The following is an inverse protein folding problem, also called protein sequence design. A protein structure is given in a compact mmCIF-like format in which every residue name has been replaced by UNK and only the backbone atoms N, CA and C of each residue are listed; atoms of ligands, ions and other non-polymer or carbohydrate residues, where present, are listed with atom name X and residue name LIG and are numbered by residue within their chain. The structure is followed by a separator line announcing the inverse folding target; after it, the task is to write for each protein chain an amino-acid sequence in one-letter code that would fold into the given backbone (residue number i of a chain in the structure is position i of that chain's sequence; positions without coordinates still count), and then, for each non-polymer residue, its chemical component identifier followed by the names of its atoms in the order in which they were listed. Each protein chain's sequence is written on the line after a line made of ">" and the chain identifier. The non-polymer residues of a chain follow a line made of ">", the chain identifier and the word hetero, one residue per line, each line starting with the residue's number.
data_IF_747630975105
#
_entry.id   IF_747630975105
#
_cell.length_a   1.000
_cell.length_b   1.000
_cell.length_c   1.000
_cell.angle_alpha   90.00
_cell.angle_beta   90.00
_cell.angle_gamma   90.00
#
_symmetry.space_group_name_H-M   'P 1'
#
loop_
_entity.id
_entity.type
_entity.pdbx_description
1 polymer ?
#
# COMPACT_ATOMS: atom_id res chain seq x y z
N UNK A 1 16.63 -36.59 21.93
CA UNK A 1 15.19 -37.31 22.14
C UNK A 1 14.84 -36.19 20.96
N UNK A 2 14.39 -37.46 19.95
CA UNK A 2 13.51 -36.59 19.17
C UNK A 2 11.72 -36.06 18.59
N UNK A 3 12.11 -34.96 18.38
CA UNK A 3 10.96 -33.70 18.02
C UNK A 3 10.24 -34.62 17.39
N UNK A 4 9.28 -34.95 17.53
CA UNK A 4 8.47 -36.13 17.13
C UNK A 4 7.29 -35.52 16.22
N UNK A 5 7.03 -34.17 16.22
CA UNK A 5 5.99 -33.26 15.70
C UNK A 5 6.20 -31.98 15.05
N UNK A 6 7.25 -32.62 13.76
CA UNK A 6 7.30 -31.76 12.49
C UNK A 6 6.21 -31.79 11.26
N UNK A 7 5.06 -31.26 11.68
CA UNK A 7 4.37 -31.77 9.88
C UNK A 7 4.73 -31.25 8.89
N UNK A 8 4.49 -32.47 8.25
CA UNK A 8 4.74 -32.78 7.23
C UNK A 8 4.64 -32.07 5.59
N UNK A 9 4.82 -31.24 4.92
CA UNK A 9 4.11 -30.37 4.05
C UNK A 9 4.32 -30.80 2.75
N UNK A 10 2.85 -30.48 2.03
CA UNK A 10 3.17 -30.53 0.66
C UNK A 10 3.61 -29.26 -0.21
N UNK A 11 3.99 -29.36 -0.91
CA UNK A 11 4.41 -27.97 -1.69
C UNK A 11 3.44 -26.84 -2.16
N UNK A 12 2.29 -26.79 -2.15
CA UNK A 12 0.95 -26.34 -1.94
C UNK A 12 0.65 -25.22 -0.59
N UNK A 13 1.44 -26.29 0.59
CA UNK A 13 1.23 -25.85 1.93
C UNK A 13 2.13 -25.04 1.95
N UNK A 14 3.89 -25.21 1.69
CA UNK A 14 4.88 -24.73 1.57
C UNK A 14 4.84 -23.37 1.04
N UNK A 15 4.21 -22.77 0.28
CA UNK A 15 3.70 -22.33 -0.66
C UNK A 15 2.65 -20.92 -0.20
N UNK A 16 2.03 -21.23 1.07
CA UNK A 16 0.82 -20.39 1.54
C UNK A 16 1.54 -20.10 2.90
N UNK A 17 2.58 -21.26 3.66
CA UNK A 17 3.43 -20.48 4.55
C UNK A 17 4.14 -19.32 4.17
N UNK A 18 5.06 -19.22 2.94
CA UNK A 18 5.79 -18.46 2.76
C UNK A 18 5.44 -17.12 1.41
N UNK A 19 3.90 -17.39 1.60
CA UNK A 19 3.65 -16.24 0.75
C UNK A 19 3.76 -16.22 -0.49
N UNK A 20 4.34 -16.95 -1.27
CA UNK A 20 4.53 -17.23 -2.87
C UNK A 20 3.73 -18.29 -3.89
N UNK A 21 4.35 -18.15 -4.94
CA UNK A 21 3.55 -18.98 -5.74
C UNK A 21 3.63 -20.68 -5.56
N UNK A 22 3.08 -21.67 -6.37
CA UNK A 22 3.01 -22.73 -5.67
C UNK A 22 4.55 -22.79 -6.89
N UNK A 23 4.64 -22.74 -7.96
CA UNK A 23 5.75 -22.88 -8.80
C UNK A 23 6.82 -21.94 -8.16
N UNK A 24 6.79 -20.80 -7.32
CA UNK A 24 8.24 -20.52 -6.77
C UNK A 24 8.55 -21.43 -5.81
N UNK A 25 7.83 -21.81 -4.93
CA UNK A 25 7.98 -22.85 -3.63
C UNK A 25 8.67 -24.00 -4.26
N UNK A 26 8.01 -24.49 -5.49
CA UNK A 26 8.30 -25.45 -6.15
C UNK A 26 9.99 -25.36 -6.98
N UNK A 27 10.25 -24.50 -7.16
CA UNK A 27 11.51 -24.01 -7.72
C UNK A 27 12.55 -23.95 -6.57
N UNK A 28 12.58 -22.80 -5.17
CA UNK A 28 12.73 -23.32 -4.02
C UNK A 28 13.02 -24.53 -3.66
N UNK A 29 12.36 -25.68 -3.55
CA UNK A 29 12.31 -27.09 -3.64
C UNK A 29 13.61 -27.54 -4.69
N UNK A 30 13.23 -27.61 -5.56
CA UNK A 30 14.21 -28.08 -6.26
C UNK A 30 15.54 -27.36 -6.74
N UNK A 31 16.46 -26.43 -6.36
CA UNK A 31 17.10 -25.68 -6.07
C UNK A 31 17.92 -26.16 -4.85
N UNK A 32 17.35 -27.14 -3.21
CA UNK A 32 17.82 -27.17 -2.44
C UNK A 32 17.64 -25.84 -1.40
N UNK A 33 17.10 -25.06 -2.14
CA UNK A 33 16.75 -23.97 -1.05
C UNK A 33 15.93 -24.18 0.72
N UNK A 34 14.89 -25.50 0.65
CA UNK A 34 14.00 -26.19 1.16
C UNK A 34 14.18 -27.60 1.18
N UNK A 35 14.62 -28.00 2.31
CA UNK A 35 14.89 -29.80 2.05
C UNK A 35 13.73 -30.34 2.11
N UNK A 36 13.69 -31.36 1.09
CA UNK A 36 12.42 -31.73 0.35
C UNK A 36 12.68 -33.24 -0.18
N UNK A 37 11.89 -34.41 0.02
CA UNK A 37 12.14 -35.85 -0.39
C UNK A 37 11.36 -36.28 -1.41
N UNK A 38 10.78 -37.03 -2.28
CA UNK A 38 9.73 -37.65 -3.61
C UNK A 38 9.11 -38.69 -2.52
N UNK A 39 8.21 -38.59 -2.42
CA UNK A 39 7.16 -39.93 -1.91
C UNK A 39 7.15 -40.85 -2.76
N UNK A 40 7.00 -42.05 -3.33
CA UNK A 40 6.44 -43.07 -4.01
C UNK A 40 5.68 -42.49 -4.85
N UNK A 41 4.87 -41.91 -4.64
CA UNK A 41 3.63 -41.63 -5.90
C UNK A 41 4.68 -40.52 -6.46
N UNK A 42 5.81 -40.10 -6.77
CA UNK A 42 6.67 -38.61 -7.59
C UNK A 42 6.62 -37.48 -7.00
N UNK A 43 5.41 -37.40 -5.73
CA UNK A 43 5.09 -35.74 -4.90
C UNK A 43 6.24 -35.87 -3.94
N UNK A 44 6.52 -34.40 -4.16
CA UNK A 44 7.35 -33.91 -3.08
C UNK A 44 6.71 -33.17 -2.04
N UNK A 45 7.79 -33.67 -0.72
CA UNK A 45 7.33 -33.31 0.48
C UNK A 45 8.39 -32.55 1.01
N UNK A 46 8.03 -31.33 2.35
CA UNK A 46 8.97 -30.87 3.06
C UNK A 46 8.75 -30.73 4.31
N UNK A 47 9.66 -30.41 5.10
CA UNK A 47 9.19 -30.55 6.70
C UNK A 47 8.96 -29.00 6.66
N UNK A 48 7.51 -28.72 7.67
CA UNK A 48 7.37 -27.32 8.27
C UNK A 48 8.29 -26.58 9.08
N UNK A 49 9.35 -27.10 9.67
CA UNK A 49 10.55 -26.31 10.03
C UNK A 49 11.42 -25.61 9.26
N UNK A 50 11.60 -26.44 8.00
CA UNK A 50 12.45 -25.94 6.63
C UNK A 50 12.07 -24.64 6.28
N UNK A 51 10.49 -24.81 5.66
CA UNK A 51 10.16 -24.18 5.74
C UNK A 51 9.90 -22.33 6.11
N UNK A 52 9.75 -22.63 7.82
CA UNK A 52 9.92 -21.59 8.03
C UNK A 52 11.05 -20.72 8.59
N UNK A 53 12.06 -21.97 8.84
CA UNK A 53 13.59 -21.34 9.13
C UNK A 53 13.83 -20.20 7.65
N UNK A 54 13.60 -21.12 6.29
CA UNK A 54 13.33 -19.94 4.91
C UNK A 54 12.59 -18.85 5.11
N UNK A 55 11.51 -18.73 5.69
CA UNK A 55 10.67 -16.99 5.69
C UNK A 55 11.35 -16.72 6.56
N UNK A 56 11.97 -16.95 7.64
CA UNK A 56 12.71 -16.13 8.75
C UNK A 56 14.04 -15.65 8.13
N UNK A 57 14.43 -16.42 7.01
CA UNK A 57 16.01 -15.67 6.28
C UNK A 57 15.56 -14.62 5.53
N UNK A 58 14.30 -15.11 4.86
CA UNK A 58 13.72 -13.96 3.52
C UNK A 58 13.12 -12.44 4.50
N UNK A 59 12.60 -13.04 5.81
CA UNK A 59 12.22 -11.37 6.53
C UNK A 59 13.61 -10.98 6.92
N UNK A 60 14.72 -11.65 7.81
CA UNK A 60 16.38 -10.73 7.83
C UNK A 60 16.50 -10.03 6.87
N UNK A 61 16.53 -10.88 5.87
CA UNK A 61 16.76 -10.24 4.14
C UNK A 61 16.17 -8.88 3.99
N UNK A 62 14.88 -8.92 4.49
CA UNK A 62 14.55 -7.62 4.11
C UNK A 62 14.87 -6.46 4.93
N UNK A 63 15.48 -6.57 6.51
CA UNK A 63 16.06 -5.88 7.20
C UNK A 63 17.32 -5.46 7.37
N UNK A 64 18.08 -5.89 6.06
CA UNK A 64 19.31 -5.44 6.00
C UNK A 64 19.52 -4.42 4.43
N UNK A 65 18.26 -3.60 4.24
CA UNK A 65 18.54 -2.92 3.14
C UNK A 65 17.44 -1.72 2.84
N UNK A 66 17.68 -0.95 4.36
CA UNK A 66 17.56 0.73 4.24
C UNK A 66 18.57 1.15 4.06
N UNK A 67 18.31 1.70 2.90
CA UNK A 67 19.57 2.68 2.30
C UNK A 67 19.56 4.04 3.87
N UNK A 68 20.37 4.02 4.90
CA UNK A 68 20.44 5.03 5.86
C UNK A 68 21.33 6.17 5.55
N UNK A 69 22.33 6.06 4.28
CA UNK A 69 22.91 7.56 3.82
C UNK A 69 22.00 8.70 3.28
N UNK A 70 21.07 8.41 2.98
CA UNK A 70 19.55 9.27 2.91
C UNK A 70 18.89 9.84 2.89
N UNK A 71 18.81 9.14 4.81
CA UNK A 71 17.59 9.25 6.03
C UNK A 71 17.50 11.20 6.21
N UNK A 72 16.71 11.80 6.60
CA UNK A 72 16.60 13.18 6.87
C UNK A 72 15.97 13.03 8.61
N UNK A 73 16.78 13.67 9.66
CA UNK A 73 16.31 14.21 10.84
C UNK A 73 16.04 15.30 11.21
N UNK A 74 15.12 15.53 11.31
CA UNK A 74 14.33 17.33 11.60
C UNK A 74 14.41 17.47 12.77
N UNK A 75 15.35 17.97 13.44
CA UNK A 75 15.46 18.27 15.06
C UNK A 75 14.99 19.64 15.61
N UNK A 76 14.46 19.40 15.90
CA UNK A 76 13.55 20.94 16.76
C UNK A 76 13.98 21.00 18.56
N UNK A 77 14.61 21.80 18.86
CA UNK A 77 15.08 21.84 20.51
C UNK A 77 15.73 23.07 20.55
N UNK A 78 15.51 23.45 21.39
CA UNK A 78 16.85 24.89 22.11
C UNK A 78 17.75 24.89 21.59
N UNK A 79 18.35 26.38 21.41
CA UNK A 79 20.00 26.32 20.91
C UNK A 79 21.28 25.92 21.31
N UNK A 80 20.40 25.29 23.17
CA UNK A 80 21.73 25.17 23.48
C UNK A 80 21.57 23.54 23.55
N UNK A 81 20.49 22.58 23.21
CA UNK A 81 20.39 21.02 23.01
C UNK A 81 20.37 21.02 21.51
N UNK A 82 20.44 21.79 20.82
CA UNK A 82 20.31 21.66 19.11
C UNK A 82 21.96 20.59 18.75
N UNK A 83 23.30 21.39 19.12
CA UNK A 83 23.92 20.76 18.72
C UNK A 83 24.83 19.35 18.72
N UNK A 84 24.20 19.02 20.17
CA UNK A 84 24.26 17.55 20.98
C UNK A 84 23.60 16.89 20.20
N UNK A 85 21.83 17.01 19.72
CA UNK A 85 21.09 16.11 19.13
C UNK A 85 21.45 15.75 17.75
N UNK A 86 22.34 16.89 16.65
CA UNK A 86 22.56 17.02 15.72
C UNK A 86 23.83 15.75 15.61
N UNK A 87 24.44 15.42 16.27
CA UNK A 87 25.56 14.82 16.43
C UNK A 87 25.48 13.34 16.92
N UNK A 88 24.13 13.21 17.71
CA UNK A 88 23.41 12.23 18.02
C UNK A 88 23.01 11.67 16.44
N UNK A 89 22.20 12.41 16.01
CA UNK A 89 21.66 11.89 14.46
C UNK A 89 22.67 11.99 13.31
N UNK A 90 23.49 12.59 13.41
CA UNK A 90 25.02 11.81 12.66
C UNK A 90 25.80 10.84 13.12
N UNK A 91 25.55 10.30 14.16
CA UNK A 91 26.01 9.25 14.78
C UNK A 91 25.19 7.96 14.90
N UNK A 92 23.53 8.47 14.27
CA UNK A 92 22.85 7.58 13.88
C UNK A 92 23.08 7.39 12.28
N UNK A 93 23.79 7.82 11.58
CA UNK A 93 23.58 7.84 10.01
C UNK A 93 23.32 8.54 9.54
N UNK A 94 22.54 9.77 10.22
CA UNK A 94 21.31 10.69 9.62
C UNK A 94 21.69 12.08 8.86
N UNK A 95 20.56 12.02 8.07
CA UNK A 95 21.12 13.51 7.81
C UNK A 95 20.66 14.56 8.68
N UNK A 96 21.14 15.44 9.31
CA UNK A 96 20.77 16.23 10.58
C UNK A 96 20.17 17.61 9.74
N UNK A 97 18.92 18.01 10.01
CA UNK A 97 18.21 19.86 9.97
C UNK A 97 17.95 20.02 11.21
N UNK A 98 18.45 21.03 11.52
CA UNK A 98 18.29 21.45 13.03
C UNK A 98 17.72 23.03 12.74
N UNK A 99 16.17 22.77 13.87
CA UNK A 99 15.54 23.92 13.84
C UNK A 99 15.33 24.28 15.44
N UNK A 100 15.45 25.75 15.88
CA UNK A 100 14.71 26.40 17.40
C UNK A 100 13.53 26.80 17.05
N UNK A 101 13.31 27.47 15.80
CA UNK A 101 11.74 28.46 15.63
C UNK A 101 10.83 27.18 15.38
N UNK A 102 9.91 27.28 16.38
CA UNK A 102 8.70 26.57 15.11
C UNK A 102 7.94 26.22 13.88
N UNK A 103 8.08 27.90 13.23
CA UNK A 103 7.41 28.51 12.06
C UNK A 103 8.30 27.56 10.97
N UNK A 104 9.93 27.95 10.99
CA UNK A 104 10.66 27.40 10.52
C UNK A 104 10.69 25.72 10.30
N UNK A 105 10.74 25.37 11.61
CA UNK A 105 11.01 23.61 11.36
C UNK A 105 9.51 23.44 10.59
N UNK A 106 8.08 23.73 10.55
CA UNK A 106 6.84 23.59 9.62
C UNK A 106 7.40 23.63 8.20
N UNK A 107 8.42 24.85 8.06
CA UNK A 107 8.54 24.50 6.35
C UNK A 107 9.61 23.58 6.13
N UNK A 108 10.20 23.32 6.63
CA UNK A 108 11.60 22.47 6.93
C UNK A 108 11.00 21.09 6.68
N UNK A 109 9.90 20.61 7.59
CA UNK A 109 9.21 19.46 7.31
C UNK A 109 8.84 19.18 6.09
N UNK A 110 8.12 20.10 5.36
CA UNK A 110 7.95 19.84 4.22
C UNK A 110 8.37 19.87 3.14
N UNK A 111 9.06 20.15 3.11
CA UNK A 111 10.63 20.66 2.29
C UNK A 111 11.50 19.56 1.96
N UNK A 112 11.63 18.52 3.36
CA UNK A 112 12.84 18.23 3.83
C UNK A 112 12.18 16.54 3.55
N UNK A 113 11.20 16.58 3.31
CA UNK A 113 10.45 15.13 3.67
C UNK A 113 11.40 13.94 5.21
N UNK A 114 11.47 14.25 6.13
CA UNK A 114 12.42 13.37 7.23
C UNK A 114 11.51 11.98 7.14
N UNK A 115 12.61 11.27 7.54
CA UNK A 115 12.18 10.15 8.20
C UNK A 115 11.64 10.33 9.68
N UNK A 116 12.68 11.05 9.93
CA UNK A 116 11.75 11.65 11.76
C UNK A 116 11.91 12.84 12.35
N UNK A 117 11.46 13.30 12.78
CA UNK A 117 10.88 14.71 13.48
C UNK A 117 11.09 14.83 15.07
N UNK A 118 12.30 15.17 15.59
CA UNK A 118 12.36 14.76 16.85
C UNK A 118 12.43 16.21 17.62
N UNK A 119 11.59 16.19 18.69
CA UNK A 119 11.16 17.56 19.02
C UNK A 119 11.76 17.83 20.41
N UNK A 120 11.83 18.76 21.19
CA UNK A 120 12.29 19.28 22.43
C UNK A 120 10.67 20.08 23.00
N UNK A 121 10.11 19.47 23.84
CA UNK A 121 8.65 19.96 24.22
C UNK A 121 8.65 20.12 25.65
N UNK A 122 8.33 21.20 26.29
CA UNK A 122 8.21 21.20 27.56
C UNK A 122 6.94 21.58 27.89
N UNK A 123 6.45 21.59 29.19
CA UNK A 123 5.27 21.78 29.33
C UNK A 123 4.58 22.96 28.81
N UNK A 124 5.40 24.32 29.10
CA UNK A 124 4.80 25.66 28.91
C UNK A 124 4.92 25.82 27.19
N UNK A 125 5.58 24.92 26.50
CA UNK A 125 5.69 25.48 25.19
C UNK A 125 4.64 24.72 24.54
N UNK A 126 3.44 26.22 24.05
CA UNK A 126 2.58 26.01 23.56
C UNK A 126 2.67 25.63 22.15
N UNK A 127 3.73 26.60 21.68
CA UNK A 127 3.76 26.93 20.20
C UNK A 127 4.15 25.19 19.76
N UNK A 128 5.43 24.86 20.13
CA UNK A 128 5.90 23.46 20.05
C UNK A 128 4.80 22.49 20.32
N UNK A 129 3.88 22.37 20.59
CA UNK A 129 2.72 21.57 21.30
C UNK A 129 1.73 21.66 19.86
N UNK A 130 1.12 22.54 19.51
CA UNK A 130 0.39 23.01 18.36
C UNK A 130 1.11 22.70 16.97
N UNK A 131 2.50 23.05 17.21
CA UNK A 131 3.37 22.31 15.86
C UNK A 131 2.98 20.82 15.37
N UNK A 132 3.38 20.34 16.78
CA UNK A 132 3.34 19.17 17.13
C UNK A 132 2.22 18.33 16.46
N UNK A 133 1.33 18.74 17.28
CA UNK A 133 -0.40 18.20 16.64
C UNK A 133 -0.95 18.75 15.01
N UNK A 134 -0.31 19.66 14.35
CA UNK A 134 0.11 20.00 13.13
C UNK A 134 0.86 19.28 12.07
N UNK A 135 1.65 18.97 12.62
CA UNK A 135 2.62 18.09 11.90
C UNK A 135 2.13 16.38 11.63
N UNK A 136 1.63 15.79 13.29
CA UNK A 136 0.78 14.35 13.26
C UNK A 136 -0.59 14.46 12.28
N UNK A 137 -1.40 15.46 12.18
CA UNK A 137 -2.23 15.62 11.35
C UNK A 137 -2.22 15.78 9.99
N UNK A 138 -0.54 16.08 10.01
CA UNK A 138 -0.28 16.06 7.95
C UNK A 138 -0.49 15.05 7.51
N UNK A 139 -1.09 14.78 6.53
CA UNK A 139 -1.07 13.43 5.54
C UNK A 139 0.18 13.19 4.58
N UNK A 140 0.87 14.42 4.42
CA UNK A 140 2.32 14.18 4.15
C UNK A 140 3.68 14.04 4.67
N UNK A 141 3.36 14.18 5.65
CA UNK A 141 4.34 13.77 6.74
C UNK A 141 3.68 12.10 7.63
N UNK A 142 2.92 11.76 7.34
CA UNK A 142 2.35 10.72 7.54
C UNK A 142 2.91 9.21 7.81
N UNK A 143 4.43 9.45 7.10
CA UNK A 143 5.43 8.37 7.11
C UNK A 143 6.34 8.99 8.08
N UNK A 144 6.65 10.13 8.35
CA UNK A 144 7.73 10.58 9.38
C UNK A 144 7.85 10.02 10.96
N UNK A 145 8.25 9.80 11.85
CA UNK A 145 8.57 9.21 13.08
C UNK A 145 8.36 10.62 13.81
N UNK A 146 8.05 10.70 15.26
CA UNK A 146 8.04 11.97 15.69
C UNK A 146 8.62 11.27 17.09
N UNK A 147 9.66 11.69 17.59
CA UNK A 147 10.95 11.57 18.78
C UNK A 147 10.23 12.67 19.83
N UNK A 148 9.74 12.93 20.83
CA UNK A 148 8.99 14.12 21.65
C UNK A 148 10.11 13.97 23.17
N UNK A 149 10.85 14.18 23.58
CA UNK A 149 11.76 14.77 24.74
C UNK A 149 11.26 15.76 25.14
N UNK A 150 10.99 15.31 26.64
CA UNK A 150 9.84 16.04 27.50
C UNK A 150 10.11 16.12 29.06
N UNK A 151 9.54 16.89 30.12
CA UNK A 151 9.32 16.82 31.07
C UNK A 151 8.13 16.72 31.60
N UNK A 152 7.26 16.14 30.23
CA UNK A 152 6.08 15.49 31.00
C UNK A 152 5.74 13.90 30.84
N UNK A 153 4.51 13.68 31.79
CA UNK A 153 4.35 11.76 31.75
C UNK A 153 3.66 11.49 30.25
N UNK A 154 3.87 10.72 30.10
CA UNK A 154 2.94 10.04 28.98
C UNK A 154 1.57 9.89 28.89
N UNK A 155 1.08 10.10 30.34
CA UNK A 155 -0.07 9.97 30.18
C UNK A 155 -0.69 12.08 29.61
N UNK A 156 0.26 12.95 30.24
CA UNK A 156 0.32 14.29 30.08
C UNK A 156 0.06 14.66 28.22
N UNK A 157 0.97 13.51 27.57
CA UNK A 157 1.82 13.96 26.16
C UNK A 157 0.42 13.17 25.25
N UNK A 158 -0.41 11.89 25.98
CA UNK A 158 -1.17 11.29 25.46
C UNK A 158 -2.67 12.48 25.42
N UNK A 159 -2.94 13.20 26.66
CA UNK A 159 -4.06 13.94 26.53
C UNK A 159 -3.55 15.07 25.60
N UNK A 160 -2.45 15.42 25.58
CA UNK A 160 -2.25 16.89 24.59
C UNK A 160 -2.28 15.96 23.27
N UNK A 161 -1.75 15.33 22.82
CA UNK A 161 -1.32 15.09 21.52
C UNK A 161 -2.10 13.85 20.74
N UNK A 162 -3.12 12.88 21.42
CA UNK A 162 -4.07 11.52 21.26
C UNK A 162 -3.25 10.67 21.57
N UNK A 163 -4.02 9.33 20.63
CA UNK A 163 -3.00 8.41 20.94
C UNK A 163 -2.25 8.08 19.95
N UNK A 164 -0.89 8.18 20.38
CA UNK A 164 0.19 8.58 19.58
C UNK A 164 0.57 7.04 18.80
N UNK A 165 0.12 6.58 17.90
CA UNK A 165 1.07 5.32 17.79
C UNK A 165 2.33 5.77 16.93
N UNK A 166 2.86 6.43 16.08
CA UNK A 166 3.94 7.23 15.76
C UNK A 166 5.07 7.99 16.49
N UNK A 167 4.64 7.86 18.04
CA UNK A 167 5.28 8.87 18.54
C UNK A 167 6.24 7.93 20.25
N UNK A 168 7.21 8.56 19.58
CA UNK A 168 8.46 7.94 20.87
C UNK A 168 8.86 8.73 22.32
N UNK A 169 8.67 8.98 23.21
CA UNK A 169 9.07 9.30 24.29
C UNK A 169 10.12 9.61 24.58
N UNK A 170 10.67 10.70 24.76
CA UNK A 170 11.96 10.40 25.92
C UNK A 170 12.22 11.01 26.90
N UNK A 171 12.57 10.82 28.09
CA UNK A 171 12.32 12.29 29.13
C UNK A 171 13.52 13.48 29.51
N UNK A 172 13.46 14.44 29.19
CA UNK A 172 14.12 15.21 29.53
C UNK A 172 14.71 15.60 30.93
N UNK A 173 15.94 15.81 31.65
CA UNK A 173 16.57 16.23 30.65
C UNK A 173 17.65 15.27 29.27
N UNK A 174 17.89 14.89 28.39
CA UNK A 174 18.54 13.90 27.60
C UNK A 174 19.68 14.19 27.20
N UNK A 175 20.71 13.20 27.31
CA UNK A 175 21.91 13.41 27.23
C UNK A 175 21.91 12.57 26.00
N UNK A 176 23.37 12.96 24.96
CA UNK A 176 23.56 12.89 23.85
C UNK A 176 23.54 10.77 23.30
N UNK A 177 23.76 9.93 24.76
CA UNK A 177 23.25 8.52 24.27
C UNK A 177 21.95 8.36 24.27
N UNK A 178 21.47 8.90 25.58
CA UNK A 178 19.95 8.62 25.41
C UNK A 178 18.96 9.03 24.33
N UNK A 179 19.69 10.31 23.51
CA UNK A 179 18.65 11.00 22.50
C UNK A 179 19.36 9.82 21.30
N UNK A 180 20.38 9.11 21.40
CA UNK A 180 20.56 8.61 20.24
C UNK A 180 19.96 7.51 20.17
N UNK A 181 19.78 6.69 21.46
CA UNK A 181 19.08 5.38 21.47
C UNK A 181 17.91 5.88 21.82
N UNK A 182 17.37 6.53 21.57
CA UNK A 182 15.62 6.99 21.19
C UNK A 182 15.34 7.08 20.17
N UNK A 183 16.28 7.88 19.54
CA UNK A 183 16.13 7.92 18.13
C UNK A 183 16.32 6.27 16.92
N UNK A 184 17.05 5.59 17.51
CA UNK A 184 17.11 4.25 17.04
C UNK A 184 16.46 3.48 17.54
N UNK A 185 15.48 3.73 18.49
CA UNK A 185 14.35 2.99 18.64
C UNK A 185 13.54 3.17 17.86
N UNK A 186 13.11 4.96 17.48
CA UNK A 186 12.10 5.60 16.90
C UNK A 186 11.98 4.80 15.42
N UNK A 187 13.20 4.52 15.24
CA UNK A 187 13.52 3.93 13.80
C UNK A 187 13.80 2.74 13.89
N UNK A 188 14.21 2.02 15.08
CA UNK A 188 13.65 0.44 14.95
C UNK A 188 12.28 -0.36 15.44
N UNK A 189 12.07 1.03 15.75
CA UNK A 189 10.25 0.40 16.28
C UNK A 189 9.95 0.16 14.27
N UNK A 190 9.62 -0.92 14.28
CA UNK A 190 9.13 -1.19 12.92
C UNK A 190 7.51 -0.52 12.79
N UNK A 191 7.85 -0.26 11.31
CA UNK A 191 6.87 0.32 10.90
C UNK A 191 5.60 -0.19 11.30
N UNK A 192 4.62 -0.03 12.43
CA UNK A 192 3.80 -1.11 13.15
C UNK A 192 3.18 -1.90 11.62
N UNK A 193 3.45 -3.24 11.53
CA UNK A 193 2.75 -4.23 10.58
C UNK A 193 1.39 -4.21 9.79
N UNK A 194 0.64 -2.65 11.17
CA UNK A 194 -0.91 -2.17 10.80
C UNK A 194 -1.03 -1.34 10.31
N UNK A 195 -0.09 -1.20 9.60
CA UNK A 195 0.39 0.71 8.75
C UNK A 195 0.56 0.71 7.09
N UNK A 196 1.29 -0.40 7.03
CA UNK A 196 1.68 -0.92 5.29
C UNK A 196 0.52 -1.81 4.67
N UNK A 197 -0.11 -2.31 5.95
CA UNK A 197 -1.42 -2.79 5.07
C UNK A 197 -2.20 -1.60 4.84
N UNK A 198 -2.36 -1.59 3.06
CA UNK A 198 -2.90 -0.56 2.54
C UNK A 198 -4.96 -0.29 3.08
N UNK A 199 -5.02 0.57 3.02
CA UNK A 199 -6.61 0.53 3.39
C UNK A 199 -7.56 0.61 1.87
N UNK A 200 -7.07 -0.89 1.99
CA UNK A 200 -8.20 -1.68 0.64
C UNK A 200 -7.41 -2.78 0.43
N UNK A 201 -8.24 -3.54 0.50
CA UNK A 201 -8.13 -4.84 0.29
C UNK A 201 -6.88 -5.76 -0.53
N UNK A 202 -5.67 -5.63 -0.57
CA UNK A 202 -4.41 -6.58 -1.04
C UNK A 202 -4.65 -8.29 -1.30
N UNK A 203 -4.68 -8.65 -2.72
CA UNK A 203 -4.55 -9.62 -3.12
C UNK A 203 -2.71 -10.44 -2.72
N UNK A 204 -2.90 -11.78 -2.63
CA UNK A 204 -1.12 -12.52 -1.97
C UNK A 204 -0.73 -12.51 -3.72
N UNK A 205 -1.18 -12.42 -5.11
CA UNK A 205 -0.25 -12.48 -5.96
C UNK A 205 -0.19 -11.10 -6.45
N UNK A 206 -0.44 -9.68 -5.54
CA UNK A 206 -0.15 -8.34 -5.73
C UNK A 206 0.62 -8.16 -6.67
N UNK A 207 2.58 -8.94 -6.36
CA UNK A 207 3.48 -8.23 -7.44
C UNK A 207 3.47 -9.35 -8.70
N UNK A 208 2.47 -10.11 -8.65
CA UNK A 208 2.07 -10.83 -10.08
C UNK A 208 1.28 -10.17 -10.88
N UNK A 209 0.19 -9.55 -10.59
CA UNK A 209 -1.05 -8.68 -10.84
C UNK A 209 -0.16 -7.30 -11.63
N UNK A 210 0.93 -6.68 -10.59
CA UNK A 210 1.43 -5.02 -10.99
C UNK A 210 2.39 -5.81 -11.98
N UNK A 211 3.27 -6.45 -12.50
CA UNK A 211 4.01 -7.05 -13.54
C UNK A 211 2.67 -7.22 -14.73
N UNK A 212 1.94 -7.94 -14.48
CA UNK A 212 0.93 -8.10 -15.63
C UNK A 212 0.04 -6.85 -16.16
N UNK A 213 -0.14 -6.06 -15.12
CA UNK A 213 -0.67 -4.49 -15.02
C UNK A 213 0.55 -4.05 -16.53
N UNK A 214 1.84 -3.60 -15.60
CA UNK A 214 3.00 -3.12 -16.62
C UNK A 214 3.20 -3.89 -18.01
N UNK A 215 3.01 -5.29 -18.24
CA UNK A 215 3.22 -5.56 -19.31
C UNK A 215 2.15 -4.99 -20.80
N UNK A 216 0.94 -4.89 -19.93
CA UNK A 216 -0.07 -4.62 -21.13
C UNK A 216 0.63 -3.00 -21.56
N UNK A 217 1.14 -2.60 -20.78
CA UNK A 217 1.76 -1.16 -21.25
C UNK A 217 0.85 -0.01 -21.64
N UNK A 218 -0.24 -0.08 -21.24
CA UNK A 218 -1.37 0.26 -21.54
C UNK A 218 -2.15 1.63 -20.32
N UNK A 219 -1.22 1.58 -19.04
CA UNK A 219 -1.12 2.64 -18.19
C UNK A 219 -0.69 3.79 -19.00
N UNK A 220 -0.66 4.75 -18.79
CA UNK A 220 -0.56 6.54 -19.42
C UNK A 220 -0.30 6.58 -21.42
N UNK A 221 -1.46 5.36 -21.80
CA UNK A 221 -0.83 5.03 -22.82
C UNK A 221 -2.39 6.36 -23.43
N UNK A 222 -2.23 6.53 -24.93
CA UNK A 222 -3.31 7.17 -25.53
C UNK A 222 -4.66 6.44 -25.54
N UNK A 223 -5.60 7.22 -25.55
CA UNK A 223 -6.70 6.95 -25.90
C UNK A 223 -6.87 5.83 -26.52
N UNK A 224 -7.96 4.74 -26.90
CA UNK A 224 -7.89 3.98 -27.60
C UNK A 224 -9.76 3.93 -27.92
N UNK A 225 -10.21 4.60 -28.79
CA UNK A 225 -11.55 4.30 -29.51
C UNK A 225 -12.46 2.53 -29.01
N UNK A 226 -11.57 2.07 -28.78
CA UNK A 226 -12.50 0.65 -28.97
C UNK A 226 -12.43 0.40 -27.07
N UNK A 227 -11.86 0.84 -26.32
CA UNK A 227 -12.18 1.13 -25.02
C UNK A 227 -13.24 1.67 -24.44
N UNK A 228 -13.32 3.18 -25.29
CA UNK A 228 -14.55 4.49 -25.11
C UNK A 228 -15.66 3.54 -25.45
N UNK A 229 -16.10 2.67 -26.35
CA UNK A 229 -16.81 2.28 -26.95
C UNK A 229 -17.38 1.41 -25.90
N UNK A 230 -16.82 0.81 -25.38
CA UNK A 230 -16.85 -0.84 -24.18
C UNK A 230 -17.53 0.23 -23.26
N UNK A 231 -17.35 1.21 -22.50
CA UNK A 231 -17.23 1.95 -21.14
C UNK A 231 -18.62 2.32 -21.55
N UNK A 232 -19.15 3.43 -22.74
CA UNK A 232 -20.23 3.90 -23.42
C UNK A 232 -21.38 3.31 -23.17
N UNK A 233 -20.91 1.58 -24.08
CA UNK A 233 -22.05 0.43 -23.81
C UNK A 233 -22.47 -0.13 -22.26
N UNK A 234 -21.22 -0.26 -21.40
CA UNK A 234 -21.29 -0.69 -20.02
C UNK A 234 -22.25 0.91 -19.21
N UNK A 235 -22.43 2.02 -19.90
CA UNK A 235 -22.98 2.95 -19.32
C UNK A 235 -24.26 3.14 -19.68
N UNK A 236 -24.79 2.77 -20.84
CA UNK A 236 -26.20 2.47 -21.56
C UNK A 236 -26.47 0.94 -20.70
N UNK A 237 -26.33 -0.21 -20.74
CA UNK A 237 -26.29 -1.20 -20.47
C UNK A 237 -26.53 -1.13 -19.04
N UNK A 238 -26.13 -0.20 -18.31
CA UNK A 238 -26.19 -1.06 -16.65
C UNK A 238 -27.17 0.35 -16.20
N UNK A 239 -27.62 1.89 -17.43
CA UNK A 239 -28.20 2.80 -17.41
C UNK A 239 -27.49 3.90 -16.19
N UNK A 240 -26.00 3.90 -16.06
CA UNK A 240 -25.80 4.55 -15.09
C UNK A 240 -25.51 5.95 -15.87
N UNK A 241 -25.04 7.07 -15.37
CA UNK A 241 -24.22 8.15 -15.62
C UNK A 241 -22.76 8.27 -15.68
N UNK A 242 -21.77 7.20 -15.20
CA UNK A 242 -20.46 7.27 -15.14
C UNK A 242 -20.29 5.55 -15.46
N UNK A 243 -19.14 5.28 -16.12
CA UNK A 243 -18.47 4.26 -16.38
C UNK A 243 -17.10 4.17 -16.58
N UNK A 244 -16.68 3.33 -15.90
CA UNK A 244 -14.97 3.76 -16.36
C UNK A 244 -13.90 2.03 -16.68
N UNK A 245 -13.34 2.00 -17.23
CA UNK A 245 -12.53 0.72 -17.84
C UNK A 245 -11.11 1.55 -16.97
N UNK A 246 -10.86 0.77 -16.07
CA UNK A 246 -9.45 1.14 -15.11
C UNK A 246 -8.77 -0.27 -15.19
N UNK A 247 -7.10 0.35 -14.75
CA UNK A 247 -5.94 -0.54 -14.50
C UNK A 247 -5.84 -0.10 -13.03
N UNK A 248 -5.04 -0.78 -12.02
CA UNK A 248 -4.63 -0.70 -10.98
C UNK A 248 -2.98 -0.61 -11.28
N UNK A 249 -2.54 0.71 -10.35
CA UNK A 249 -0.97 0.45 -10.29
C UNK A 249 -0.52 0.36 -8.95
N UNK A 250 0.39 0.47 -8.20
CA UNK A 250 0.57 0.24 -6.90
C UNK A 250 -0.08 1.63 -6.08
N UNK A 251 0.14 2.89 -6.64
CA UNK A 251 -0.16 4.03 -5.85
C UNK A 251 -1.13 4.41 -6.75
N UNK A 252 -2.12 4.58 -8.01
CA UNK A 252 -3.15 5.18 -8.57
C UNK A 252 -4.05 4.23 -9.56
N UNK A 253 -5.62 4.05 -8.91
CA UNK A 253 -6.59 3.73 -10.61
C UNK A 253 -6.27 4.94 -11.16
N UNK A 254 -5.78 3.85 -12.52
CA UNK A 254 -5.90 5.10 -13.55
C UNK A 254 -7.02 4.64 -14.79
N UNK A 255 -7.47 5.20 -15.42
CA UNK A 255 -8.25 5.30 -16.41
C UNK A 255 -8.18 5.14 -17.93
N UNK A 256 -8.21 4.08 -18.55
CA UNK A 256 -8.02 3.70 -19.66
C UNK A 256 -8.96 4.46 -20.46
N UNK A 257 -10.18 4.12 -20.31
CA UNK A 257 -11.88 4.69 -20.94
C UNK A 257 -12.48 5.21 -19.86
N UNK A 258 -13.27 6.15 -19.83
CA UNK A 258 -13.98 6.68 -18.97
C UNK A 258 -15.41 7.44 -19.59
N UNK A 259 -16.46 7.25 -19.56
CA UNK A 259 -17.86 8.25 -19.77
C UNK A 259 -18.45 8.90 -18.67
N UNK A 260 -18.83 9.83 -18.66
CA UNK A 260 -19.41 10.65 -17.74
C UNK A 260 -18.52 10.86 -16.19
N UNK A 261 -17.51 11.39 -16.61
CA UNK A 261 -16.45 11.60 -15.37
C UNK A 261 -15.05 12.09 -16.24
N UNK A 262 -14.73 13.28 -15.51
CA UNK A 262 -13.41 14.48 -16.32
C UNK A 262 -12.44 13.66 -15.53
N UNK A 263 -12.30 13.36 -14.31
CA UNK A 263 -11.18 12.93 -14.08
C UNK A 263 -10.42 11.35 -14.56
N UNK A 264 -8.65 11.80 -14.57
CA UNK A 264 -8.11 10.76 -15.13
C UNK A 264 -7.42 9.73 -14.68
N UNK A 265 -7.92 9.82 -13.59
CA UNK A 265 -7.11 8.96 -12.10
C UNK A 265 -7.90 9.24 -10.82
N UNK A 266 -7.15 8.29 -10.20
CA UNK A 266 -7.68 8.31 -8.72
C UNK A 266 -6.65 8.35 -7.65
N UNK A 267 -6.84 8.29 -6.73
CA UNK A 267 -5.45 7.67 -5.74
C UNK A 267 -6.35 6.14 -5.49
N UNK A 268 -5.21 5.47 -5.35
CA UNK A 268 -5.37 3.87 -5.64
C UNK A 268 -6.38 3.69 -3.99
N UNK A 269 -6.21 4.27 -2.61
CA UNK A 269 -6.66 3.85 -1.85
C UNK A 269 -8.55 4.37 -2.15
N UNK A 270 -8.93 5.08 -2.87
CA UNK A 270 -9.58 5.56 -2.83
C UNK A 270 -10.59 4.47 -4.19
N UNK A 271 -9.85 4.01 -4.41
CA UNK A 271 -10.76 2.76 -5.93
C UNK A 271 -11.72 1.97 -5.03
N UNK A 272 -13.10 1.68 -5.26
CA UNK A 272 -13.65 0.97 -5.49
C UNK A 272 -13.61 -0.67 -5.84
N UNK A 273 -12.65 -0.41 -7.14
CA UNK A 273 -12.03 -1.27 -7.99
C UNK A 273 -10.79 -2.29 -7.00
N UNK A 274 -10.70 -1.41 -6.12
CA UNK A 274 -9.50 -2.56 -5.36
C UNK A 274 -10.23 -3.78 -4.53
N UNK A 275 -11.80 -3.94 -4.49
CA UNK A 275 -12.65 -4.72 -3.46
C UNK A 275 -12.84 -5.57 -5.07
N UNK A 276 -13.39 -4.84 -6.40
CA UNK A 276 -13.97 -5.46 -7.39
C UNK A 276 -12.37 -6.79 -7.93
N UNK A 277 -11.20 -6.73 -8.04
CA UNK A 277 -10.17 -6.94 -8.18
C UNK A 277 -9.98 -8.86 -7.37
N UNK A 278 -10.40 -8.63 -6.40
CA UNK A 278 -10.62 -9.44 -5.15
C UNK A 278 -11.99 -10.53 -5.47
N UNK A 279 -12.44 -10.23 -6.20
CA UNK A 279 -13.44 -11.04 -6.85
C UNK A 279 -13.09 -12.07 -7.89
N UNK A 280 -14.04 -13.40 -8.05
CA UNK A 280 -14.31 -13.80 -9.41
C UNK A 280 -15.34 -13.46 -10.40
N UNK A 281 -16.02 -12.72 -10.03
CA UNK A 281 -18.01 -12.52 -10.33
C UNK A 281 -17.91 -10.47 -10.32
N UNK A 282 -18.72 -10.09 -10.47
CA UNK A 282 -19.32 -8.78 -10.16
C UNK A 282 -19.04 -8.65 -8.87
N UNK A 283 -18.55 -7.08 -8.23
CA UNK A 283 -18.86 -6.40 -6.97
C UNK A 283 -19.49 -5.94 -7.23
N UNK A 284 -20.82 -5.59 -6.27
CA UNK A 284 -21.79 -4.84 -6.19
C UNK A 284 -21.97 -4.00 -5.09
N UNK A 285 -22.06 -2.82 -4.68
CA UNK A 285 -22.14 -1.77 -3.77
C UNK A 285 -23.72 -1.04 -4.03
N UNK A 286 -24.55 -1.40 -3.07
CA UNK A 286 -25.71 -1.07 -3.70
C UNK A 286 -26.30 0.46 -3.39
N UNK A 287 -25.45 0.87 -2.08
CA UNK A 287 -25.34 2.31 -1.29
C UNK A 287 -24.01 2.65 -0.32
N UNK A 288 -23.31 3.23 -1.54
CA UNK A 288 -22.08 3.33 -0.69
C UNK A 288 -21.75 4.50 0.17
N UNK A 289 -22.87 5.05 0.58
CA UNK A 289 -23.16 5.90 1.72
C UNK A 289 -23.18 5.27 3.24
N UNK A 290 -23.74 4.16 3.34
CA UNK A 290 -24.02 3.51 4.45
C UNK A 290 -23.29 1.80 4.41
N UNK A 291 -22.31 1.92 3.65
CA UNK A 291 -21.36 0.59 3.52
C UNK A 291 -20.22 1.02 4.34
N UNK A 292 -19.76 0.47 5.23
CA UNK A 292 -18.79 0.74 5.72
C UNK A 292 -17.56 0.92 5.54
N UNK A 293 -17.32 0.33 3.96
CA UNK A 293 -15.97 0.07 3.53
C UNK A 293 -15.90 1.64 2.81
N UNK A 294 -16.87 2.12 2.54
CA UNK A 294 -16.99 3.31 1.67
C UNK A 294 -17.34 4.45 2.16
N UNK A 295 -18.38 4.96 3.36
CA UNK A 295 -18.68 5.19 4.25
C UNK A 295 -17.92 6.99 4.44
N UNK A 296 -16.53 6.51 4.76
CA UNK A 296 -15.59 7.62 4.62
C UNK A 296 -14.61 7.81 3.32
N UNK A 297 -15.10 7.64 2.18
CA UNK A 297 -14.51 7.52 1.00
C UNK A 297 -14.57 8.62 0.70
N UNK A 298 -13.44 9.45 0.24
CA UNK A 298 -13.88 11.21 -0.84
C UNK A 298 -14.71 11.38 -1.68
N UNK A 299 -14.92 9.70 -2.65
CA UNK A 299 -15.82 10.01 -3.76
C UNK A 299 -17.25 9.50 -3.32
N UNK A 300 -17.34 9.33 -2.07
CA UNK A 300 -18.63 9.30 -1.62
C UNK A 300 -19.07 10.62 -1.33
N UNK A 301 -18.49 11.03 -0.47
CA UNK A 301 -18.34 12.10 0.95
C UNK A 301 -18.07 13.52 0.40
N UNK A 302 -17.99 13.44 -1.05
CA UNK A 302 -17.48 14.88 -1.59
C UNK A 302 -17.92 14.69 -3.09
N UNK A 303 -17.48 15.43 -3.95
CA UNK A 303 -17.93 14.77 -5.60
C UNK A 303 -16.75 13.56 -5.96
N UNK A 304 -17.64 12.44 -6.75
CA UNK A 304 -19.07 12.84 -7.76
C UNK A 304 -20.12 12.45 -6.46
N UNK A 305 -20.13 12.32 -5.30
CA UNK A 305 -21.07 11.77 -4.89
C UNK A 305 -21.54 10.47 -4.81
N UNK A 306 -20.64 9.17 -5.12
CA UNK A 306 -20.66 7.65 -5.64
C UNK A 306 -22.42 7.56 -4.33
N UNK A 307 -22.93 7.18 -5.00
CA UNK A 307 -24.03 6.05 -4.36
C UNK A 307 -24.13 4.65 -4.45
N UNK A 308 -24.07 4.16 -5.66
CA UNK A 308 -23.63 2.92 -6.51
C UNK A 308 -22.32 2.56 -7.05
N UNK A 309 -21.86 1.24 -7.10
CA UNK A 309 -21.06 1.07 -7.82
C UNK A 309 -20.95 -0.42 -8.09
N UNK A 310 -21.22 -1.05 -9.56
CA UNK A 310 -20.88 -2.50 -9.58
C UNK A 310 -19.52 -2.52 -10.72
N UNK A 311 -18.51 -3.27 -9.99
CA UNK A 311 -17.58 -3.42 -11.33
C UNK A 311 -17.33 -4.88 -11.72
N UNK A 312 -16.48 -5.44 -12.71
CA UNK A 312 -16.39 -6.79 -13.00
C UNK A 312 -15.04 -6.76 -13.15
N UNK A 313 -14.05 -7.58 -12.81
CA UNK A 313 -12.60 -7.88 -13.07
C UNK A 313 -12.08 -8.35 -14.68
N UNK A 314 -11.10 -7.36 -14.73
CA UNK A 314 -10.70 -7.48 -16.44
C UNK A 314 -9.41 -8.54 -16.00
N UNK A 315 -9.22 -9.43 -16.59
CA UNK A 315 -8.05 -10.40 -16.40
C UNK A 315 -7.30 -10.90 -17.95
N UNK A 316 -5.91 -11.08 -17.55
CA UNK A 316 -5.26 -11.29 -18.51
C UNK A 316 -5.75 -12.67 -18.65
N UNK A 317 -4.59 -13.45 -19.65
CA UNK A 317 -4.66 -14.92 -20.35
C UNK A 317 -4.05 -15.81 -18.72
N UNK A 318 -3.27 -15.35 -18.03
CA UNK A 318 -3.08 -16.05 -16.84
C UNK A 318 -3.41 -15.83 -15.36
N UNK A 319 -4.64 -15.12 -15.89
CA UNK A 319 -5.77 -14.74 -15.07
C UNK A 319 -5.74 -13.53 -13.84
N UNK A 320 -4.78 -12.71 -13.87
CA UNK A 320 -4.15 -11.46 -12.99
C UNK A 320 -5.18 -10.63 -13.35
N UNK A 321 -5.89 -10.44 -12.42
CA UNK A 321 -7.01 -9.04 -12.22
C UNK A 321 -5.91 -7.93 -12.45
N UNK A 322 -5.96 -7.37 -14.24
CA UNK A 322 -5.38 -6.12 -14.20
C UNK A 322 -6.08 -4.92 -13.42
N UNK A 323 -7.64 -4.87 -13.04
CA UNK A 323 -8.38 -4.07 -12.91
C UNK A 323 -10.17 -4.37 -13.21
N UNK A 324 -10.82 -3.27 -13.72
CA UNK A 324 -12.08 -3.30 -13.92
C UNK A 324 -12.75 -2.55 -14.58
N UNK A 325 -13.93 -2.98 -15.17
CA UNK A 325 -14.90 -2.66 -15.83
C UNK A 325 -16.03 -2.31 -15.06
N UNK A 326 -16.77 -1.07 -14.60
CA UNK A 326 -17.58 -0.43 -13.69
C UNK A 326 -18.74 0.48 -14.39
N UNK A 327 -19.51 0.52 -13.81
CA UNK A 327 -20.98 1.07 -13.84
C UNK A 327 -20.82 1.96 -12.42
N UNK A 328 -21.09 3.24 -12.51
CA UNK A 328 -21.54 4.06 -11.03
C UNK A 328 -22.35 5.19 -11.20
N UNK A 329 -22.88 5.24 -10.10
CA UNK A 329 -24.24 6.49 -9.99
C UNK A 329 -24.16 7.23 -8.76
N UNK A 330 -24.82 8.25 -8.79
CA UNK A 330 -25.18 8.94 -7.40
C UNK A 330 -26.02 8.84 -6.74
N UNK A 331 -26.94 8.12 -7.35
CA UNK A 331 -28.61 7.14 -6.78
C UNK A 331 -28.01 5.65 -6.64
N UNK A 332 -28.30 4.99 -4.95
CA UNK A 332 -28.80 4.17 -4.89
C UNK A 332 -29.06 3.00 -6.09
N UNK A 333 -28.65 1.64 -5.94
CA UNK A 333 -29.69 1.14 -6.97
C UNK A 333 -29.40 -0.69 -6.66
N UNK A 334 -30.44 -1.00 -7.02
CA UNK A 334 -30.28 -2.92 -7.06
C UNK A 334 -29.52 -3.30 -8.52
N UNK A 335 -29.23 -4.73 -8.22
CA UNK A 335 -28.15 -4.98 -9.35
C UNK A 335 -29.14 -6.45 -9.86
N UNK A 336 -29.69 -6.65 -10.39
CA UNK A 336 -30.69 -8.16 -10.72
C UNK A 336 -29.27 -8.99 -11.73
N UNK A 337 -29.50 -10.47 -11.43
CA UNK A 337 -28.40 -11.30 -12.07
C UNK A 337 -28.65 -11.16 -13.76
N UNK A 338 -29.58 -10.41 -14.55
CA UNK A 338 -29.27 -10.56 -15.87
C UNK A 338 -28.66 -9.30 -16.19
N UNK A 339 -28.12 -7.91 -15.35
CA UNK A 339 -27.68 -6.96 -15.81
C UNK A 339 -25.95 -7.43 -14.93
N UNK A 340 -26.08 -8.12 -14.16
CA UNK A 340 -24.55 -9.45 -13.44
C UNK A 340 -24.14 -9.62 -15.00
N UNK A 341 -24.99 -11.05 -15.34
CA UNK A 341 -24.40 -11.32 -16.75
C UNK A 341 -23.78 -10.87 -17.78
N UNK A 342 -24.43 -9.94 -18.10
CA UNK A 342 -24.14 -8.35 -19.03
C UNK A 342 -22.91 -7.82 -18.87
N UNK A 343 -22.37 -7.33 -17.10
CA UNK A 343 -21.20 -6.92 -17.34
C UNK A 343 -20.43 -7.75 -17.37
N UNK A 344 -20.28 -9.16 -16.61
CA UNK A 344 -19.32 -9.98 -17.09
C UNK A 344 -19.12 -10.16 -18.56
N UNK A 345 -19.91 -10.17 -19.02
CA UNK A 345 -19.83 -10.54 -20.63
C UNK A 345 -18.87 -8.78 -21.43
N UNK A 346 -19.55 -7.86 -21.00
CA UNK A 346 -18.92 -7.05 -21.38
C UNK A 346 -16.88 -6.88 -20.99
N UNK A 347 -17.33 -7.02 -19.21
CA UNK A 347 -15.48 -7.63 -18.90
C UNK A 347 -14.72 -8.77 -19.20
N UNK A 348 -15.07 -9.68 -20.13
CA UNK A 348 -14.93 -10.26 -20.66
C UNK A 348 -13.86 -10.01 -22.38
N UNK A 349 -15.28 -9.37 -23.30
CA UNK A 349 -14.64 -9.01 -24.20
C UNK A 349 -13.33 -7.68 -24.04
N UNK A 350 -13.52 -6.53 -23.04
CA UNK A 350 -12.18 -5.51 -22.80
C UNK A 350 -11.41 -6.41 -22.55
N UNK A 351 -11.79 -7.60 -21.58
CA UNK A 351 -10.23 -8.43 -21.20
C UNK A 351 -9.50 -9.07 -22.70
N UNK A 352 -10.40 -9.18 -23.77
CA UNK A 352 -9.93 -10.07 -24.88
C UNK A 352 -8.98 -9.10 -25.40
N UNK A 353 -9.95 -7.24 -25.66
CA UNK A 353 -8.98 -6.42 -26.49
C UNK A 353 -7.92 -6.42 -25.64
N UNK A 354 -7.91 -6.60 -23.84
CA UNK A 354 -6.11 -6.00 -23.81
C UNK A 354 -5.32 -6.74 -24.02
N UNK A 355 -5.45 -8.46 -24.30
CA UNK A 355 -4.82 -9.69 -24.50
C UNK A 355 -4.47 -9.28 -25.88
N UNK A 356 -5.51 -8.84 -27.04
CA UNK A 356 -4.77 -8.89 -28.32
C UNK A 356 -4.22 -6.95 -28.91
N UNK A 357 -4.19 -6.22 -27.64
CA UNK A 357 -3.45 -5.00 -27.67
C UNK A 357 -1.65 -5.35 -26.92
N UNK A 358 -1.42 -6.16 -26.10
CA UNK A 358 -0.66 -6.54 -25.37
C UNK A 358 0.16 -7.40 -26.31
N UNK A 359 -0.38 -8.07 -27.23
CA UNK A 359 0.46 -8.85 -27.48
C UNK A 359 1.05 -8.44 -28.75
N UNK A 360 0.17 -7.73 -29.87
CA UNK A 360 0.40 -6.93 -31.15
C UNK A 360 1.90 -5.91 -30.86
N UNK A 361 1.62 -5.55 -29.49
CA UNK A 361 2.59 -3.83 -28.78
C UNK A 361 4.36 -4.92 -28.54
N UNK A 362 4.00 -6.53 -27.81
CA UNK A 362 4.82 -7.35 -27.77
C UNK A 362 5.67 -8.12 -29.23
N UNK A 363 4.92 -8.00 -30.06
CA UNK A 363 5.37 -8.52 -31.25
C UNK A 363 5.98 -7.58 -32.11
N UNK A 364 5.47 -6.43 -31.87
CA UNK A 364 6.04 -5.15 -32.34
C UNK A 364 7.85 -4.57 -32.13
N UNK A 365 8.10 -4.81 -30.55
CA UNK A 365 8.83 -5.29 -30.18
C UNK A 365 10.20 -6.12 -30.57
N UNK A 366 9.53 -7.65 -30.66
CA UNK A 366 10.54 -8.28 -31.07
C UNK A 366 10.92 -8.39 -32.16
N UNK A 367 10.47 -7.62 -33.54
CA UNK A 367 10.33 -7.34 -34.64
C UNK A 367 11.16 -6.24 -35.00
N UNK A 368 11.41 -5.05 -34.05
CA UNK A 368 12.22 -3.88 -33.69
C UNK A 368 13.30 -3.97 -33.05
N UNK A 369 14.26 -5.30 -32.96
CA UNK A 369 15.45 -5.30 -31.83
C UNK A 369 15.76 -6.32 -32.57
#
# INVERSE_FOLDING_TARGET
>A
MATEDDPILTTRDAAIILGVSVKTAQTWIEQGQIESWKTPGGHRRVRASAVNALREQLGNRRHTSINTESAVALVIASDAALPAYLEAAAAAGLRGIGQSDPLNAMLDAGIAMPAVIAVELMRADWERLSMCRRLLQSRDLAHARMLVVTDMSAAQVEADLGVLSRVTLLQAPADKPAFAAALASCLALAPSDDRDAPAYPVAANEAARLRAVERTGLVDSVNDPEFDEVVQLTAETLRVPISLMTLLTPERQWFKARWGLNAHETPRPWAFCNFTIMQNDVFVVEDASVDPRFDANPLVTDEPRIRFYAGAPLRDAEGNALGALCGIDRQPRMMDATLKRRLVNLAALASDRIALVTRKRLDRWNRGA
#
